data_IF_689575654297
#
_entry.id   IF_689575654297
#
_cell.length_a   1.000
_cell.length_b   1.000
_cell.length_c   1.000
_cell.angle_alpha   90.00
_cell.angle_beta   90.00
_cell.angle_gamma   90.00
#
_symmetry.space_group_name_H-M   'P 1'
#
loop_
_entity.id
_entity.type
_entity.pdbx_description
1 polymer ?
#
# COMPACT_ATOMS: atom_id res chain seq x y z
N UNK A 1 -14.16 -3.31 -12.26
CA UNK A 1 -13.77 -3.88 -11.04
C UNK A 1 -14.17 -2.75 -9.83
N UNK A 2 -15.24 -3.03 -9.06
CA UNK A 2 -14.88 -1.73 -7.42
C UNK A 2 -13.66 -2.50 -6.72
N UNK A 3 -12.97 -1.61 -6.24
CA UNK A 3 -12.00 -2.20 -5.28
C UNK A 3 -12.68 -2.60 -4.06
N UNK A 4 -12.80 -4.23 -4.47
CA UNK A 4 -13.26 -4.77 -3.38
C UNK A 4 -12.74 -4.18 -2.10
N UNK A 5 -13.34 -3.38 -0.37
CA UNK A 5 -13.29 -3.28 0.55
C UNK A 5 -12.86 -4.92 1.01
N UNK A 6 -11.35 -4.68 1.90
CA UNK A 6 -11.31 -5.73 2.61
C UNK A 6 -12.27 -6.43 3.31
N UNK A 7 -12.35 -8.02 3.35
CA UNK A 7 -12.59 -8.22 4.14
C UNK A 7 -12.73 -7.99 5.99
N UNK A 8 -12.95 -8.01 6.73
CA UNK A 8 -13.32 -7.97 8.30
C UNK A 8 -12.04 -8.13 9.20
N UNK A 9 -11.58 -9.76 8.53
CA UNK A 9 -10.43 -10.83 8.74
C UNK A 9 -9.15 -9.57 7.95
N UNK A 10 -9.29 -9.21 7.23
CA UNK A 10 -8.29 -8.94 6.38
C UNK A 10 -8.07 -7.27 7.18
N UNK A 11 -9.14 -6.63 7.49
CA UNK A 11 -9.12 -5.32 8.54
C UNK A 11 -7.78 -5.55 9.53
N UNK A 12 -8.49 -6.21 10.36
CA UNK A 12 -7.77 -7.39 11.31
C UNK A 12 -5.91 -7.24 11.08
N UNK A 13 -5.99 -7.78 10.55
CA UNK A 13 -4.70 -8.31 9.68
C UNK A 13 -4.21 -7.21 9.56
N UNK A 14 -4.71 -6.46 8.86
CA UNK A 14 -3.62 -4.93 8.03
C UNK A 14 -3.75 -4.19 9.99
N UNK A 15 -4.51 -4.04 10.41
CA UNK A 15 -4.21 -3.04 11.40
C UNK A 15 -3.24 -3.43 12.71
N UNK A 16 -3.25 -5.13 12.84
CA UNK A 16 -1.96 -5.88 13.08
C UNK A 16 -0.72 -5.39 12.76
N UNK A 17 -0.68 -5.49 10.79
CA UNK A 17 0.35 -5.21 10.68
C UNK A 17 1.03 -3.92 10.56
N UNK A 18 0.31 -2.61 10.84
CA UNK A 18 0.08 -1.62 11.32
C UNK A 18 0.81 -0.79 12.21
N UNK A 19 0.45 -1.72 13.43
CA UNK A 19 0.43 -1.91 15.16
C UNK A 19 1.89 -2.29 15.79
N UNK A 20 2.10 -3.31 15.04
CA UNK A 20 2.97 -4.61 15.96
C UNK A 20 4.34 -4.41 15.82
N UNK A 21 4.79 -2.83 15.33
CA UNK A 21 6.46 -2.28 15.64
C UNK A 21 7.50 -2.78 14.58
N UNK A 22 6.19 -2.99 13.41
CA UNK A 22 7.51 -3.30 12.41
C UNK A 22 8.13 -1.91 11.61
N UNK A 23 9.04 -1.98 11.20
CA UNK A 23 9.61 -1.00 9.86
C UNK A 23 8.36 -0.61 8.80
N UNK A 24 8.29 0.69 8.86
CA UNK A 24 6.91 1.33 7.90
C UNK A 24 6.93 0.67 6.43
N UNK A 25 8.04 0.29 5.78
CA UNK A 25 8.18 -0.20 4.57
C UNK A 25 8.03 -1.65 4.23
N UNK A 26 8.56 -2.41 5.98
CA UNK A 26 8.14 -3.88 5.49
C UNK A 26 6.22 -3.98 5.98
N UNK A 27 5.75 -3.47 6.99
CA UNK A 27 4.28 -3.33 7.28
C UNK A 27 3.51 -3.00 5.83
N UNK A 28 4.00 -1.83 5.54
CA UNK A 28 3.07 -1.65 3.94
C UNK A 28 3.56 -2.72 3.04
N UNK A 29 4.44 -3.36 2.80
CA UNK A 29 5.02 -4.58 1.91
C UNK A 29 3.87 -5.83 2.14
N UNK A 30 4.04 -6.40 3.65
CA UNK A 30 3.46 -7.37 4.10
C UNK A 30 2.00 -7.09 3.74
N UNK A 31 1.03 -5.48 3.84
CA UNK A 31 0.22 -5.25 3.43
C UNK A 31 -0.25 -5.68 2.26
N UNK A 32 0.61 -5.32 1.15
CA UNK A 32 0.10 -5.17 0.04
C UNK A 32 0.39 -6.88 -0.83
N UNK A 33 1.56 -7.90 -0.20
CA UNK A 33 1.22 -9.20 -0.13
C UNK A 33 -0.45 -9.85 0.19
N UNK A 34 -0.52 -9.44 1.51
CA UNK A 34 -1.52 -9.46 1.88
C UNK A 34 -2.91 -9.53 1.03
N UNK A 35 -3.11 -8.14 0.52
CA UNK A 35 -4.14 -7.76 -0.78
C UNK A 35 -4.09 -8.94 -2.22
N UNK A 36 -2.77 -8.98 -2.29
CA UNK A 36 -2.10 -10.46 -3.29
C UNK A 36 -2.88 -11.79 -3.38
N UNK A 37 -2.53 -11.80 -2.26
CA UNK A 37 -3.00 -13.41 -1.74
C UNK A 37 -4.57 -13.44 -1.83
N UNK A 38 -5.20 -12.64 -1.33
CA UNK A 38 -6.44 -12.32 -1.32
C UNK A 38 -7.18 -11.78 -2.60
N UNK A 39 -6.38 -12.02 -3.51
CA UNK A 39 -7.17 -11.58 -4.79
C UNK A 39 -6.61 -12.62 -5.79
N UNK A 40 -6.25 -13.61 -5.44
CA UNK A 40 -5.51 -14.81 -6.19
C UNK A 40 -6.38 -16.43 -5.45
N UNK A 41 -6.51 -15.63 -4.02
CA UNK A 41 -6.57 -17.25 -3.34
C UNK A 41 -8.11 -17.21 -2.48
N UNK A 42 -8.76 -17.97 -2.53
CA UNK A 42 -10.06 -17.81 -1.26
C UNK A 42 -9.62 -18.21 -0.12
N UNK A 43 -8.36 -19.01 0.01
CA UNK A 43 -8.45 -20.14 1.24
C UNK A 43 -8.80 -19.09 2.39
N UNK A 44 -9.41 -19.57 3.69
CA UNK A 44 -9.49 -19.01 5.18
C UNK A 44 -7.88 -19.77 5.59
N UNK A 45 -7.98 -18.70 6.21
CA UNK A 45 -6.11 -18.53 6.56
C UNK A 45 -6.33 -18.13 8.36
N UNK A 46 -6.02 -19.15 8.84
CA UNK A 46 -6.05 -18.39 10.45
C UNK A 46 -5.43 -17.14 10.95
N UNK A 47 -5.93 -15.77 11.16
CA UNK A 47 -5.21 -14.68 11.26
C UNK A 47 -3.33 -14.35 11.39
N UNK A 48 -3.46 -15.26 12.46
CA UNK A 48 -2.23 -15.14 12.86
C UNK A 48 -0.91 -15.80 12.06
N UNK A 49 -1.64 -16.89 11.37
CA UNK A 49 -0.85 -17.68 9.92
C UNK A 49 -0.53 -16.67 8.95
N UNK A 50 -1.63 -15.53 8.99
CA UNK A 50 -1.99 -15.04 7.69
C UNK A 50 -0.47 -13.72 7.92
N UNK A 51 -0.79 -13.44 9.03
CA UNK A 51 -0.27 -11.63 9.40
C UNK A 51 1.54 -12.56 9.56
N UNK A 52 1.72 -13.62 10.52
CA UNK A 52 3.07 -14.36 10.30
C UNK A 52 3.59 -14.44 9.13
N UNK A 53 3.13 -15.48 8.09
CA UNK A 53 3.38 -15.26 6.81
C UNK A 53 3.74 -14.13 6.12
N UNK A 54 2.82 -13.34 5.92
CA UNK A 54 3.30 -12.16 5.33
C UNK A 54 4.37 -10.98 5.86
N UNK A 55 4.35 -11.44 6.96
CA UNK A 55 5.79 -10.64 7.56
C UNK A 55 6.88 -11.03 7.21
N UNK A 56 6.77 -12.52 7.33
CA UNK A 56 8.21 -13.73 7.25
C UNK A 56 8.49 -13.59 5.94
N UNK A 57 7.57 -13.40 4.48
CA UNK A 57 7.74 -13.26 3.62
C UNK A 57 8.44 -12.20 2.80
N UNK A 58 7.98 -10.76 3.70
CA UNK A 58 8.13 -9.64 3.08
C UNK A 58 9.48 -9.57 4.12
N UNK A 59 10.16 -10.28 4.97
CA UNK A 59 11.47 -10.12 5.33
C UNK A 59 12.63 -10.93 4.65
N UNK A 60 11.98 -12.30 4.51
CA UNK A 60 12.74 -12.58 3.10
C UNK A 60 13.35 -11.88 1.95
N UNK A 61 12.68 -11.32 1.38
CA UNK A 61 12.39 -10.43 0.48
C UNK A 61 13.12 -9.31 0.43
N UNK A 62 12.89 -8.43 1.03
CA UNK A 62 13.27 -6.94 2.02
C UNK A 62 14.99 -7.32 2.07
N UNK A 63 15.48 -8.41 2.65
CA UNK A 63 17.24 -8.92 3.75
C UNK A 63 16.89 -7.55 4.85
N UNK A 64 15.76 -7.62 5.53
CA UNK A 64 15.80 -6.94 6.86
C UNK A 64 16.28 -7.21 8.10
N UNK A 65 17.37 -7.59 8.92
CA UNK A 65 17.40 -8.51 9.81
C UNK A 65 16.68 -7.96 11.01
N UNK A 66 16.70 -6.65 10.98
CA UNK A 66 15.80 -5.90 12.35
C UNK A 66 14.37 -6.29 12.73
N UNK A 67 13.77 -7.15 11.78
CA UNK A 67 12.78 -7.22 12.37
C UNK A 67 12.09 -8.91 12.95
N UNK A 68 13.00 -9.73 13.07
CA UNK A 68 13.42 -11.17 14.02
C UNK A 68 12.39 -11.10 15.11
N UNK A 69 12.43 -9.87 15.78
CA UNK A 69 11.52 -9.97 17.06
C UNK A 69 10.23 -9.97 16.55
N UNK A 70 9.89 -9.32 15.62
CA UNK A 70 8.33 -9.33 14.87
C UNK A 70 8.00 -10.80 14.99
N UNK A 71 8.24 -11.66 14.05
CA UNK A 71 8.46 -12.76 13.91
C UNK A 71 8.03 -13.45 14.97
N UNK A 72 8.98 -13.46 16.42
CA UNK A 72 9.18 -14.12 17.33
C UNK A 72 7.61 -13.54 18.26
N UNK A 73 7.44 -12.72 18.15
CA UNK A 73 6.31 -12.61 18.49
C UNK A 73 4.20 -12.87 17.91
N UNK A 74 4.65 -13.16 16.83
CA UNK A 74 3.83 -13.74 15.94
C UNK A 74 3.93 -15.26 16.29
N UNK A 75 5.43 -15.89 15.83
CA UNK A 75 5.43 -17.16 16.54
C UNK A 75 4.62 -17.81 18.21
N UNK A 76 5.03 -16.89 19.02
CA UNK A 76 4.60 -17.07 20.58
C UNK A 76 2.85 -17.78 20.24
N UNK A 77 1.75 -17.42 18.88
CA UNK A 77 0.82 -17.40 19.27
C UNK A 77 0.42 -18.71 18.06
N UNK A 78 1.39 -19.31 17.11
CA UNK A 78 1.10 -20.11 16.21
C UNK A 78 2.39 -20.86 15.66
N UNK A 79 2.27 -22.52 15.62
CA UNK A 79 3.14 -23.38 15.14
C UNK A 79 3.98 -22.83 14.31
N UNK A 80 5.27 -23.07 14.46
CA UNK A 80 6.26 -22.23 13.20
C UNK A 80 6.08 -22.55 11.83
N UNK A 81 5.76 -24.29 11.90
CA UNK A 81 5.32 -25.19 10.69
C UNK A 81 4.44 -24.33 9.94
N UNK A 82 3.37 -23.83 10.45
CA UNK A 82 2.21 -23.58 9.43
C UNK A 82 2.34 -21.74 8.89
N UNK A 83 3.41 -20.83 9.51
CA UNK A 83 3.68 -19.71 9.16
C UNK A 83 4.84 -19.73 8.06
N UNK A 84 5.66 -20.98 7.83
CA UNK A 84 6.63 -21.12 7.18
C UNK A 84 5.29 -22.06 6.01
N UNK A 85 4.95 -22.75 6.35
CA UNK A 85 4.04 -23.35 5.38
C UNK A 85 3.34 -22.37 4.39
N UNK A 86 2.76 -21.23 4.95
CA UNK A 86 2.04 -20.66 4.43
C UNK A 86 2.87 -19.56 3.93
N UNK A 87 4.34 -18.92 4.01
CA UNK A 87 4.77 -18.27 3.98
C UNK A 87 5.25 -19.20 2.29
N UNK A 88 5.86 -20.05 1.91
CA UNK A 88 5.98 -21.39 1.05
C UNK A 88 4.57 -20.67 0.03
N UNK A 89 3.63 -21.26 0.07
CA UNK A 89 2.33 -20.64 -0.52
C UNK A 89 2.79 -19.46 -1.29
N UNK A 90 2.72 -18.44 -0.16
CA UNK A 90 3.02 -16.84 -0.58
C UNK A 90 4.33 -16.72 -1.93
N UNK A 91 4.94 -17.82 -1.93
CA UNK A 91 6.28 -17.43 -2.80
C UNK A 91 5.59 -17.82 -4.42
N UNK A 92 4.33 -18.53 -4.35
CA UNK A 92 3.98 -19.12 -5.61
C UNK A 92 2.69 -18.49 -6.25
N UNK A 93 2.37 -17.78 -5.43
CA UNK A 93 1.14 -16.51 -5.64
C UNK A 93 1.72 -15.02 -5.75
N UNK A 94 2.70 -14.61 -5.01
CA UNK A 94 2.90 -12.98 -4.72
C UNK A 94 3.88 -13.25 -5.85
N UNK A 95 4.12 -11.82 -6.74
CA UNK A 95 5.14 -11.21 -7.51
C UNK A 95 6.21 -10.64 -6.34
N UNK A 96 6.98 -11.22 -7.46
CA UNK A 96 8.71 -10.88 -6.87
C UNK A 96 8.98 -9.12 -6.68
N UNK A 97 8.25 -8.49 -7.22
CA UNK A 97 8.45 -7.01 -7.43
C UNK A 97 7.58 -6.61 -7.35
N UNK A 98 7.24 -6.22 -5.78
CA UNK A 98 6.24 -5.45 -5.24
C UNK A 98 6.76 -3.52 -4.87
N UNK A 99 6.24 -2.75 -5.33
CA UNK A 99 6.35 -1.86 -5.76
C UNK A 99 5.50 -0.99 -4.76
N UNK A 100 6.25 -0.40 -3.67
CA UNK A 100 5.14 0.80 -2.76
C UNK A 100 4.76 2.10 -3.40
N UNK A 101 3.37 2.32 -3.07
CA UNK A 101 2.92 3.23 -3.93
C UNK A 101 3.73 4.58 -3.55
N UNK A 102 3.89 4.78 -2.60
CA UNK A 102 5.60 6.13 -2.41
C UNK A 102 6.59 5.78 -3.06
N UNK A 103 6.81 4.93 -3.79
CA UNK A 103 7.75 4.62 -4.34
C UNK A 103 7.67 5.33 -5.88
N UNK A 104 6.43 5.58 -6.36
CA UNK A 104 5.45 5.77 -7.66
C UNK A 104 5.98 7.57 -7.21
N UNK A 105 5.61 8.18 -6.58
CA UNK A 105 5.48 9.56 -6.16
C UNK A 105 6.73 10.58 -6.76
N UNK A 106 7.95 10.10 -6.88
CA UNK A 106 8.82 11.11 -7.65
C UNK A 106 8.63 11.03 -9.19
N UNK A 107 8.51 9.97 -9.75
CA UNK A 107 8.30 10.22 -10.88
C UNK A 107 6.79 10.54 -11.08
N UNK A 108 5.19 10.36 -10.44
CA UNK A 108 4.19 10.80 -11.08
C UNK A 108 4.39 12.30 -10.46
N UNK A 109 4.98 13.00 -9.50
CA UNK A 109 5.53 14.10 -9.63
C UNK A 109 6.24 14.80 -10.51
N UNK A 110 7.24 14.35 -11.17
CA UNK A 110 8.05 14.55 -11.82
C UNK A 110 6.85 15.13 -13.47
N UNK A 111 6.30 14.24 -13.55
CA UNK A 111 5.57 14.32 -14.47
C UNK A 111 4.46 15.49 -15.03
N UNK A 112 3.35 15.87 -13.41
CA UNK A 112 2.32 16.94 -12.96
C UNK A 112 3.85 18.09 -13.18
N UNK A 113 4.66 18.00 -12.91
CA UNK A 113 5.43 19.39 -12.61
C UNK A 113 6.38 19.73 -13.80
N UNK A 114 6.43 18.95 -15.08
CA UNK A 114 6.69 19.21 -16.18
C UNK A 114 5.80 20.37 -17.28
N UNK A 115 4.68 19.90 -16.71
CA UNK A 115 2.42 20.60 -16.66
C UNK A 115 2.65 21.62 -16.48
N UNK A 116 3.09 21.61 -15.23
CA UNK A 116 2.69 22.87 -13.93
C UNK A 116 3.96 23.04 -13.19
N UNK A 117 4.63 23.79 -13.84
CA UNK A 117 6.11 24.34 -12.73
C UNK A 117 5.87 25.30 -11.22
N UNK A 118 4.84 25.82 -11.23
CA UNK A 118 4.05 26.41 -10.34
C UNK A 118 4.23 25.60 -9.04
N UNK A 119 4.04 24.54 -9.52
CA UNK A 119 3.56 23.34 -8.24
C UNK A 119 4.64 22.93 -7.30
N UNK A 120 6.08 23.44 -8.05
CA UNK A 120 7.55 23.30 -7.09
C UNK A 120 7.07 24.42 -5.99
N UNK A 121 7.08 25.21 -6.23
CA UNK A 121 6.93 26.40 -4.86
C UNK A 121 6.48 25.72 -3.57
N UNK A 122 5.11 24.85 -3.95
CA UNK A 122 4.29 24.00 -2.84
C UNK A 122 4.93 22.44 -2.79
N UNK A 123 6.01 21.93 -3.12
CA UNK A 123 6.48 20.94 -3.63
C UNK A 123 6.56 19.42 -2.33
N UNK A 124 7.00 20.22 -0.89
CA UNK A 124 7.24 19.42 -0.46
C UNK A 124 5.61 19.01 0.80
N UNK A 125 5.10 20.33 0.95
CA UNK A 125 3.46 20.44 1.26
C UNK A 125 2.80 19.49 0.49
N UNK A 126 2.77 19.60 -0.78
CA UNK A 126 1.95 18.49 -1.32
C UNK A 126 2.08 16.95 -1.30
N UNK A 127 3.92 16.87 -1.16
CA UNK A 127 4.44 15.75 -1.03
C UNK A 127 3.62 14.88 0.34
N UNK A 128 4.12 15.42 1.62
CA UNK A 128 3.74 15.12 2.98
C UNK A 128 1.88 14.96 2.70
N UNK A 129 1.20 15.53 2.05
CA UNK A 129 -0.34 15.57 2.12
C UNK A 129 0.16 14.09 1.44
N UNK A 130 0.28 13.92 0.37
CA UNK A 130 0.23 13.16 -0.42
C UNK A 130 0.82 11.45 0.19
N UNK A 131 1.86 11.80 0.78
CA UNK A 131 2.33 10.44 1.68
C UNK A 131 1.14 10.13 2.66
N UNK A 132 0.56 11.28 3.40
CA UNK A 132 -0.94 11.06 4.19
C UNK A 132 -1.94 9.85 3.53
N UNK A 133 -2.50 10.57 2.49
CA UNK A 133 -3.24 10.27 1.82
C UNK A 133 -3.03 8.77 1.41
N UNK A 134 -1.74 8.29 1.26
CA UNK A 134 -1.53 6.80 0.35
C UNK A 134 -1.28 6.17 1.36
N UNK A 135 -1.38 6.47 2.86
CA UNK A 135 -1.30 5.56 4.59
C UNK A 135 -2.87 4.77 3.92
N UNK A 136 -3.42 5.46 3.43
CA UNK A 136 -5.32 4.88 3.63
C UNK A 136 -5.55 4.33 2.92
N UNK A 137 -4.61 4.34 1.50
CA UNK A 137 -4.45 2.73 -0.01
C UNK A 137 -4.45 1.74 0.74
N UNK A 138 -3.18 1.93 1.90
CA UNK A 138 -2.86 0.53 2.31
C UNK A 138 -4.26 -0.18 3.02
N UNK A 139 -4.98 0.42 3.17
CA UNK A 139 -6.26 -0.34 3.97
C UNK A 139 -7.18 -0.73 2.77
N UNK A 140 -6.91 -0.80 1.77
CA UNK A 140 -7.42 -1.32 0.21
C UNK A 140 -7.09 -1.96 -0.56
N UNK A 141 -7.41 -2.76 -1.15
CA UNK A 141 -6.62 -2.85 -3.04
C UNK A 141 -6.16 -2.25 -3.48
N UNK A 142 -6.61 -0.58 -3.20
CA UNK A 142 -6.02 0.24 -4.36
C UNK A 142 -4.27 0.42 -4.29
N UNK A 143 -4.02 -0.10 -3.40
CA UNK A 143 -2.02 -0.39 -3.08
C UNK A 143 -1.61 -1.20 -4.29
N UNK A 144 -2.68 -2.05 -4.48
CA UNK A 144 -2.06 -2.65 -5.92
C UNK A 144 -1.76 -2.15 -6.67
N UNK A 145 -1.90 -1.15 -7.25
CA UNK A 145 -2.23 -0.41 -8.25
C UNK A 145 -0.90 1.01 -7.95
N UNK A 146 0.22 0.45 -8.04
CA UNK A 146 1.23 1.95 -7.31
C UNK A 146 1.11 3.04 -7.54
N UNK A 147 1.29 3.09 -9.17
CA UNK A 147 1.44 4.49 -9.97
C UNK A 147 -0.10 5.18 -9.82
N UNK A 148 -1.10 4.60 -10.47
CA UNK A 148 -2.40 4.72 -10.18
C UNK A 148 -2.95 5.81 -8.85
N UNK A 149 -2.31 4.56 -7.64
CA UNK A 149 -2.62 5.11 -6.32
C UNK A 149 -1.82 6.63 -6.24
N UNK A 150 -0.66 6.47 -6.69
CA UNK A 150 0.11 7.71 -6.03
C UNK A 150 -0.38 9.46 -7.02
N UNK A 151 -0.52 8.87 -8.26
CA UNK A 151 -1.88 10.01 -9.47
C UNK A 151 -3.08 10.30 -8.42
N UNK A 152 -3.66 9.36 -7.91
CA UNK A 152 -5.06 9.93 -7.84
C UNK A 152 -4.75 10.08 -6.16
N UNK A 153 -3.34 10.10 -5.59
CA UNK A 153 -3.02 10.80 -3.99
C UNK A 153 -2.52 12.26 -4.24
N UNK A 154 -1.65 12.30 -5.74
CA UNK A 154 -1.52 13.51 -5.95
C UNK A 154 -2.17 14.59 -6.14
N UNK A 155 -3.60 13.94 -7.05
CA UNK A 155 -4.37 15.16 -7.47
C UNK A 155 -5.15 15.63 -6.31
N UNK A 156 -5.01 14.99 -5.68
CA UNK A 156 -6.57 15.35 -4.27
C UNK A 156 -5.17 16.20 -3.36
N UNK A 157 -4.20 15.77 -3.22
CA UNK A 157 -2.97 16.77 -2.69
C UNK A 157 -2.71 18.41 -2.82
N UNK A 158 -2.85 18.04 -4.36
CA UNK A 158 -2.70 19.59 -5.18
C UNK A 158 -4.11 20.32 -4.89
N UNK A 159 -5.35 19.63 -4.85
CA UNK A 159 -6.39 20.78 -4.62
C UNK A 159 -6.19 21.20 -2.98
N UNK A 160 -6.25 19.97 -2.19
CA UNK A 160 -5.52 20.83 -0.44
C UNK A 160 -4.79 22.12 -0.35
N UNK A 161 -3.92 22.04 -1.42
CA UNK A 161 -2.58 22.63 -1.57
C UNK A 161 -3.35 24.38 -2.19
N UNK A 162 -4.62 23.85 -2.65
CA UNK A 162 -4.71 24.97 -3.25
C UNK A 162 -4.56 25.38 -4.44
N UNK A 163 -3.43 24.86 -4.83
CA UNK A 163 -2.91 24.73 -6.16
C UNK A 163 -4.09 24.84 -7.06
N UNK A 164 -3.47 25.96 -7.87
CA UNK A 164 -4.80 26.47 -9.06
C UNK A 164 -5.10 25.40 -10.16
N UNK A 165 -6.27 25.91 -11.12
CA UNK A 165 -5.99 24.62 -11.92
C UNK A 165 -5.15 24.32 -12.47
N UNK A 166 -5.49 22.58 -12.46
CA UNK A 166 -4.43 21.29 -12.57
C UNK A 166 -4.52 21.56 -14.15
N UNK A 167 -3.55 21.65 -15.20
CA UNK A 167 -3.61 20.72 -16.26
C UNK A 167 -2.89 19.23 -16.13
N UNK A 168 -3.92 18.31 -16.50
CA UNK A 168 -3.39 17.07 -16.35
C UNK A 168 -3.33 16.19 -17.38
N UNK A 169 -2.15 15.39 -17.81
CA UNK A 169 -1.54 14.41 -18.64
C UNK A 169 -2.69 13.09 -18.58
N UNK A 170 -2.73 12.36 -19.71
CA UNK A 170 -3.80 11.51 -20.29
C UNK A 170 -3.76 9.88 -18.99
N UNK A 171 -1.96 9.98 -18.40
CA UNK A 171 -2.41 9.16 -17.05
C UNK A 171 -2.69 9.12 -16.04
N UNK A 172 -2.75 10.65 -15.58
CA UNK A 172 -3.87 11.18 -14.79
C UNK A 172 -5.53 10.78 -14.76
N UNK A 173 -6.14 11.25 -16.21
CA UNK A 173 -7.43 11.07 -16.34
C UNK A 173 -7.97 9.46 -16.84
N UNK A 174 -6.98 8.57 -16.43
CA UNK A 174 -7.27 7.37 -16.44
C UNK A 174 -8.40 6.69 -15.51
N UNK A 175 -9.49 5.82 -15.54
CA UNK A 175 -10.43 5.40 -14.68
C UNK A 175 -10.28 5.35 -13.63
N UNK A 176 -9.18 4.89 -13.34
CA UNK A 176 -8.70 3.76 -11.78
C UNK A 176 -8.23 5.10 -11.09
N UNK A 177 -7.59 5.98 -11.35
CA UNK A 177 -6.71 7.09 -11.40
C UNK A 177 -7.89 8.19 -10.34
N UNK A 178 -9.18 8.68 -11.25
CA UNK A 178 -9.92 9.19 -11.25
C UNK A 178 -11.04 8.11 -9.94
N UNK A 179 -10.94 7.24 -10.02
CA UNK A 179 -11.88 6.51 -8.68
C UNK A 179 -11.08 6.54 -7.25
N UNK A 180 -9.78 6.58 -7.29
CA UNK A 180 -9.10 6.35 -5.95
C UNK A 180 -8.91 7.60 -5.81
N UNK A 181 -9.24 9.07 -6.55
CA UNK A 181 -8.68 10.15 -6.27
C UNK A 181 -10.41 10.64 -5.25
N UNK A 182 -11.63 10.34 -6.05
CA UNK A 182 -12.82 10.28 -5.34
C UNK A 182 -12.89 9.62 -4.37
N UNK A 183 -12.68 8.01 -4.20
CA UNK A 183 -12.34 7.53 -2.97
C UNK A 183 -11.90 8.43 -1.66
N UNK A 184 -10.23 8.98 -2.43
CA UNK A 184 -9.81 9.45 -0.67
C UNK A 184 -10.44 10.92 -1.10
N UNK A 185 -11.12 11.40 -1.69
CA UNK A 185 -12.03 12.72 -1.68
C UNK A 185 -13.30 12.65 -0.31
N UNK A 186 -13.78 11.39 -0.80
CA UNK A 186 -15.36 11.14 0.50
C UNK A 186 -14.40 10.71 1.40
N UNK A 187 -13.22 10.04 2.02
CA UNK A 187 -12.15 9.61 2.96
C UNK A 187 -11.85 10.95 4.03
N UNK A 188 -11.25 12.18 3.27
CA UNK A 188 -10.75 13.22 3.60
C UNK A 188 -11.54 14.62 3.66
N UNK A 189 -12.33 14.69 3.09
CA UNK A 189 -13.56 15.58 2.86
C UNK A 189 -14.27 15.78 4.49
#
# INVERSE_FOLDING_TARGET
>A
MDAVLPTETDKIAIDRLLTCGLPRTLARHAIIVLHCFRTFSKEDVPIDVLVGGCVLYSLKQRQCPSATKVIKKCLERVKESDIVGFELLLVQIVRENILLVEACLRCVFQEILLINPSLGFNRERTIQICLHLICNLYETRWCLFPESAARGALIVACEKCKAGPLKLSKSFEEPMVTRIADYLRKTFV
#
